data_IF_068709902366
#
_entry.id   IF_068709902366
#
_cell.length_a   1.000
_cell.length_b   1.000
_cell.length_c   1.000
_cell.angle_alpha   90.00
_cell.angle_beta   90.00
_cell.angle_gamma   90.00
#
_symmetry.space_group_name_H-M   'P 1'
#
loop_
_entity.id
_entity.type
_entity.pdbx_description
1 polymer ?
#
# COMPACT_ATOMS: atom_id res chain seq x y z
N UNK A 1 -7.95 44.35 31.14
CA UNK A 1 -7.25 44.94 32.49
C UNK A 1 -6.15 45.60 32.06
N UNK A 2 -5.85 47.05 32.64
CA UNK A 2 -4.61 47.69 33.09
C UNK A 2 -3.39 46.91 33.79
N UNK A 3 -2.19 46.77 33.06
CA UNK A 3 -1.04 45.96 33.69
C UNK A 3 -0.83 46.51 35.13
N UNK A 4 -1.11 47.82 35.02
CA UNK A 4 -0.66 48.24 36.68
C UNK A 4 -1.86 48.13 37.80
N UNK A 5 -3.05 47.93 37.11
CA UNK A 5 -4.05 47.58 38.84
C UNK A 5 -4.29 46.59 39.42
N UNK A 6 -4.02 45.29 38.20
CA UNK A 6 -3.56 43.96 38.29
C UNK A 6 -1.81 43.45 39.35
N UNK A 7 -0.85 44.28 38.87
CA UNK A 7 0.40 44.41 39.92
C UNK A 7 0.00 44.98 41.33
N UNK A 8 -0.98 45.81 41.52
CA UNK A 8 -1.09 46.76 42.58
C UNK A 8 -2.00 45.91 43.25
N UNK A 9 -3.10 45.02 42.83
CA UNK A 9 -3.61 44.23 43.48
C UNK A 9 -3.12 42.39 43.73
N UNK A 10 -2.08 41.86 42.57
CA UNK A 10 -1.07 41.75 43.44
C UNK A 10 -0.43 41.38 44.70
N UNK A 11 -0.02 43.00 44.85
CA UNK A 11 1.14 43.18 45.42
C UNK A 11 0.22 43.78 47.47
N UNK A 12 -1.31 43.24 46.98
CA UNK A 12 -2.53 43.71 48.00
C UNK A 12 -2.49 44.71 48.70
N UNK A 13 -2.09 46.12 47.63
CA UNK A 13 -2.18 46.88 47.98
C UNK A 13 -3.44 47.75 47.57
N UNK A 14 -4.40 48.17 48.53
CA UNK A 14 -5.86 48.82 47.71
C UNK A 14 -5.48 50.05 47.58
N UNK A 15 -6.57 50.20 46.09
CA UNK A 15 -6.68 51.30 45.17
C UNK A 15 -7.72 51.59 44.37
N UNK A 16 -7.93 52.51 43.89
CA UNK A 16 -8.94 52.90 42.48
C UNK A 16 -8.14 53.76 41.63
N UNK A 17 -8.74 53.54 40.33
CA UNK A 17 -8.84 54.52 39.26
C UNK A 17 -9.72 55.91 39.30
N UNK A 18 -9.41 56.96 38.97
CA UNK A 18 -9.90 57.90 38.91
C UNK A 18 -10.88 57.74 38.32
N UNK A 19 -11.12 56.92 36.90
CA UNK A 19 -12.03 56.28 36.01
C UNK A 19 -13.70 55.73 36.78
N UNK A 20 -12.62 55.30 37.37
CA UNK A 20 -13.79 54.20 38.38
C UNK A 20 -14.58 54.83 39.29
N UNK A 21 -14.33 56.03 39.29
CA UNK A 21 -14.83 56.48 41.39
C UNK A 21 -15.62 57.49 40.76
N UNK A 22 -15.82 58.19 39.24
CA UNK A 22 -16.38 59.43 38.78
C UNK A 22 -17.53 58.81 37.94
N UNK A 23 -18.97 59.16 38.23
CA UNK A 23 -19.51 59.34 37.27
C UNK A 23 -20.10 60.39 36.85
N UNK A 24 -20.55 60.69 35.62
CA UNK A 24 -21.06 62.31 35.11
C UNK A 24 -22.80 62.05 35.63
N UNK A 25 -23.09 63.39 36.47
CA UNK A 25 -24.34 63.21 37.45
C UNK A 25 -25.40 64.09 36.22
N UNK A 26 -24.70 65.55 36.10
CA UNK A 26 -25.71 66.24 35.14
C UNK A 26 -24.91 65.97 33.45
N UNK A 27 -25.98 65.18 32.47
CA UNK A 27 -25.55 64.75 31.48
C UNK A 27 -25.22 65.77 29.93
N UNK A 28 -25.62 67.82 30.78
CA UNK A 28 -25.39 68.24 29.98
C UNK A 28 -23.78 68.77 29.60
N UNK A 29 -22.79 69.14 30.85
CA UNK A 29 -21.46 68.61 31.18
C UNK A 29 -20.86 67.24 30.45
N UNK A 30 -21.49 66.11 30.52
CA UNK A 30 -20.51 64.85 29.43
C UNK A 30 -19.23 65.56 28.88
N UNK A 31 -19.33 65.83 27.51
CA UNK A 31 -18.61 66.09 26.67
C UNK A 31 -17.34 66.99 27.00
N UNK A 32 -17.83 68.47 28.20
CA UNK A 32 -16.79 69.10 28.89
C UNK A 32 -15.90 68.32 30.29
N UNK A 33 -16.84 67.37 31.31
CA UNK A 33 -16.16 66.69 32.03
C UNK A 33 -15.22 65.20 31.20
N UNK A 34 -15.85 65.13 30.36
CA UNK A 34 -14.86 63.58 29.19
C UNK A 34 -13.58 63.94 29.27
N UNK A 35 -13.81 65.64 28.36
CA UNK A 35 -12.98 66.10 27.66
C UNK A 35 -11.87 66.53 28.65
N UNK A 36 -11.97 67.12 29.79
CA UNK A 36 -11.24 67.57 30.90
C UNK A 36 -10.26 66.43 31.26
N UNK A 37 -11.17 65.32 31.53
CA UNK A 37 -10.94 64.50 32.44
C UNK A 37 -10.12 63.18 31.56
N UNK A 38 -10.01 63.36 30.53
CA UNK A 38 -9.48 62.38 29.84
C UNK A 38 -8.07 62.08 30.17
N UNK A 39 -7.47 62.87 30.04
CA UNK A 39 -5.53 62.48 30.89
C UNK A 39 -5.59 61.72 32.37
N UNK A 40 -6.47 62.45 33.24
CA UNK A 40 -6.64 61.65 34.54
C UNK A 40 -7.40 60.29 34.72
N UNK A 41 -7.33 59.91 33.53
CA UNK A 41 -8.81 58.53 33.74
C UNK A 41 -7.76 57.58 34.21
N UNK A 42 -6.29 57.82 33.87
CA UNK A 42 -5.81 56.41 34.47
C UNK A 42 -5.04 56.77 35.77
N UNK A 43 -5.19 57.65 36.71
CA UNK A 43 -4.37 58.93 38.01
C UNK A 43 -5.18 56.76 38.55
N UNK A 44 -4.28 56.45 39.68
CA UNK A 44 -4.19 55.97 40.56
C UNK A 44 -4.57 56.39 41.77
N UNK A 45 -5.37 56.04 43.00
CA UNK A 45 -5.41 56.24 44.11
C UNK A 45 -5.50 55.76 45.26
N UNK A 46 -4.48 55.45 45.67
CA UNK A 46 -4.08 54.70 47.22
C UNK A 46 -5.45 55.09 48.06
N UNK A 47 -5.67 54.18 48.66
CA UNK A 47 -6.55 54.39 49.70
C UNK A 47 -5.72 54.41 51.19
N UNK A 48 -4.98 53.77 51.11
CA UNK A 48 -3.52 53.92 52.67
C UNK A 48 -1.65 54.61 52.10
N UNK A 49 -1.70 56.04 52.91
CA UNK A 49 -0.57 57.07 52.54
C UNK A 49 0.57 55.32 52.34
N UNK A 50 0.57 54.68 53.77
CA UNK A 50 1.87 53.79 54.23
C UNK A 50 2.17 53.01 53.14
N UNK A 51 1.39 52.47 51.82
CA UNK A 51 1.58 51.98 50.73
C UNK A 51 2.28 52.74 49.73
N UNK A 52 2.40 54.52 49.62
CA UNK A 52 2.87 54.94 48.37
C UNK A 52 4.26 54.45 48.11
N UNK A 53 5.16 54.06 49.34
CA UNK A 53 6.23 53.74 48.66
C UNK A 53 6.89 52.55 47.17
N UNK A 54 5.38 51.81 48.19
CA UNK A 54 5.70 50.05 47.55
C UNK A 54 4.88 50.36 46.17
N UNK A 55 4.04 51.28 46.08
CA UNK A 55 2.51 51.31 44.89
C UNK A 55 4.21 51.92 43.72
N UNK A 56 4.98 53.29 44.20
CA UNK A 56 6.02 53.73 43.44
C UNK A 56 6.92 52.69 42.91
N UNK A 57 7.24 51.81 43.17
CA UNK A 57 8.66 50.81 43.28
C UNK A 57 7.73 50.07 42.02
N UNK A 58 6.47 49.72 42.06
CA UNK A 58 5.87 48.94 41.60
C UNK A 58 5.42 49.53 39.85
N UNK A 59 5.04 51.18 40.01
CA UNK A 59 4.57 51.83 38.95
C UNK A 59 5.83 52.33 38.57
N UNK A 60 7.22 52.20 38.59
CA UNK A 60 8.51 52.58 38.07
C UNK A 60 8.61 50.96 37.23
N UNK A 61 8.73 50.07 38.20
CA UNK A 61 9.18 48.41 37.16
C UNK A 61 7.88 48.30 36.12
N UNK A 62 6.70 48.83 36.09
CA UNK A 62 6.01 48.83 34.84
C UNK A 62 5.72 50.25 33.87
N UNK A 63 6.84 50.90 34.27
CA UNK A 63 6.94 51.85 33.38
C UNK A 63 5.87 52.57 33.10
N UNK A 64 4.98 52.96 34.56
CA UNK A 64 3.38 53.70 34.46
C UNK A 64 3.42 55.06 33.64
N UNK A 65 2.64 55.44 33.17
CA UNK A 65 3.02 56.52 32.43
C UNK A 65 1.98 57.75 33.06
N UNK A 66 1.07 57.11 34.38
CA UNK A 66 0.15 58.00 35.31
C UNK A 66 0.03 58.40 36.43
N UNK A 67 0.02 59.31 37.06
CA UNK A 67 0.06 59.54 38.53
C UNK A 67 -0.16 58.77 39.27
N UNK A 68 0.41 57.92 40.46
CA UNK A 68 0.18 57.28 41.71
C UNK A 68 -0.09 58.24 42.41
N UNK A 69 -1.19 58.18 43.45
CA UNK A 69 -1.10 59.24 44.39
C UNK A 69 -1.83 58.61 46.04
N UNK A 70 -1.45 59.06 46.70
CA UNK A 70 -1.82 58.93 48.06
C UNK A 70 -2.25 60.46 48.50
N UNK A 71 -1.95 61.26 48.42
CA UNK A 71 -2.42 62.50 49.10
C UNK A 71 -4.03 62.62 47.92
N UNK A 72 -5.21 62.36 48.82
CA UNK A 72 -6.54 62.17 48.44
C UNK A 72 -7.11 62.81 49.48
N UNK A 73 -8.24 63.76 48.94
CA UNK A 73 -9.50 63.89 49.69
C UNK A 73 -10.31 63.36 49.47
N UNK A 74 -11.92 63.27 50.30
CA UNK A 74 -13.48 63.17 49.73
C UNK A 74 -13.99 64.49 49.57
N UNK A 75 -14.69 64.12 48.47
CA UNK A 75 -15.05 65.33 47.99
C UNK A 75 -16.59 65.58 48.90
N UNK A 76 -16.09 67.08 49.35
CA UNK A 76 -17.26 67.40 50.48
C UNK A 76 -18.22 68.23 49.18
N UNK A 77 -19.00 69.42 49.89
CA UNK A 77 -20.29 69.81 48.90
C UNK A 77 -19.23 70.44 47.63
N UNK A 78 -19.56 70.57 46.85
CA UNK A 78 -19.35 70.77 45.45
C UNK A 78 -19.60 72.40 45.34
N UNK A 79 -18.85 73.47 44.95
CA UNK A 79 -19.32 75.06 44.53
C UNK A 79 -20.40 75.14 43.29
N UNK A 80 -21.43 75.69 43.57
CA UNK A 80 -22.27 75.71 42.75
C UNK A 80 -22.04 75.88 41.29
N UNK A 81 -22.32 75.74 40.09
CA UNK A 81 -21.91 76.25 38.64
C UNK A 81 -20.43 75.79 38.85
N UNK A 82 -20.11 74.76 39.47
CA UNK A 82 -18.38 74.21 39.08
C UNK A 82 -18.49 73.14 38.28
N UNK A 83 -17.65 72.45 37.92
CA UNK A 83 -17.35 71.36 37.02
C UNK A 83 -17.54 70.05 38.09
N UNK A 84 -17.20 69.85 38.97
CA UNK A 84 -16.84 69.12 40.03
C UNK A 84 -18.81 69.00 40.69
N UNK A 85 -19.15 69.90 40.47
CA UNK A 85 -20.90 69.78 41.06
C UNK A 85 -21.47 69.38 39.72
N UNK A 86 -21.35 69.04 38.33
CA UNK A 86 -21.81 68.17 37.34
C UNK A 86 -21.52 66.85 37.46
N UNK A 87 -20.84 66.05 38.61
CA UNK A 87 -20.39 65.02 38.71
C UNK A 87 -20.75 64.33 40.13
N UNK A 88 -20.78 62.85 40.05
CA UNK A 88 -21.05 62.12 41.04
C UNK A 88 -19.85 61.19 41.60
N UNK A 89 -18.92 61.55 42.45
CA UNK A 89 -17.88 60.79 43.03
C UNK A 89 -18.03 59.72 44.43
N UNK A 90 -17.71 58.56 43.95
CA UNK A 90 -17.99 57.60 44.37
C UNK A 90 -17.08 57.14 45.71
N UNK A 91 -15.58 57.48 45.37
CA UNK A 91 -14.37 57.12 46.57
C UNK A 91 -13.39 58.94 46.33
N UNK A 92 -12.96 58.84 47.56
CA UNK A 92 -11.51 59.65 47.69
C UNK A 92 -11.11 59.96 46.34
N UNK A 93 -10.63 61.41 45.57
CA UNK A 93 -9.79 61.39 44.77
C UNK A 93 -8.38 62.70 44.87
N UNK A 94 -8.07 62.48 44.29
CA UNK A 94 -6.34 63.44 44.32
C UNK A 94 -6.82 64.81 44.80
N UNK A 95 -6.23 65.20 45.88
CA UNK A 95 -6.63 66.77 46.41
C UNK A 95 -6.64 67.52 45.15
N UNK A 96 -5.49 67.85 44.70
CA UNK A 96 -5.62 68.69 43.29
C UNK A 96 -6.52 68.35 42.89
N UNK A 97 -6.94 67.19 42.19
CA UNK A 97 -7.99 66.82 41.41
C UNK A 97 -9.56 67.54 41.56
N UNK A 98 -9.44 67.74 42.91
CA UNK A 98 -11.09 68.05 43.61
C UNK A 98 -11.10 69.72 43.85
N UNK A 99 -9.85 70.33 43.61
CA UNK A 99 -8.97 71.44 43.72
C UNK A 99 -9.25 72.31 42.31
N UNK A 100 -8.89 71.52 41.30
CA UNK A 100 -9.13 71.77 40.18
C UNK A 100 -10.53 72.02 39.72
N UNK A 101 -11.22 70.51 39.40
CA UNK A 101 -12.45 70.55 39.30
C UNK A 101 -13.11 71.15 39.82
N UNK A 102 -13.55 71.89 40.95
CA UNK A 102 -14.10 72.96 41.93
C UNK A 102 -13.72 74.23 41.59
N UNK A 103 -12.32 74.72 41.24
CA UNK A 103 -12.46 75.98 40.71
C UNK A 103 -12.69 75.87 38.94
N UNK A 104 -13.00 75.26 38.06
CA UNK A 104 -13.73 75.71 36.85
C UNK A 104 -14.67 75.70 37.18
N UNK A 105 -15.91 76.89 36.59
CA UNK A 105 -16.78 76.86 36.41
C UNK A 105 -17.50 76.62 34.76
N UNK A 106 -18.78 76.12 34.99
CA UNK A 106 -19.62 75.92 33.95
C UNK A 106 -20.04 77.06 33.25
N UNK A 107 -20.41 77.25 32.10
CA UNK A 107 -20.90 78.61 31.41
C UNK A 107 -21.26 78.58 30.15
N UNK A 108 -22.48 78.76 29.59
CA UNK A 108 -23.21 78.67 28.59
C UNK A 108 -22.76 79.09 27.23
N UNK A 109 -21.79 80.08 27.30
CA UNK A 109 -21.16 80.54 26.10
C UNK A 109 -19.58 80.95 26.37
N UNK A 110 -18.79 80.91 25.62
CA UNK A 110 -17.65 81.50 25.43
C UNK A 110 -17.22 83.12 25.73
N UNK A 111 -18.94 83.84 25.43
CA UNK A 111 -18.71 85.28 25.76
C UNK A 111 -18.86 85.04 27.08
N UNK A 112 -20.20 84.53 27.59
CA UNK A 112 -20.19 84.50 29.11
C UNK A 112 -18.91 84.19 30.04
N UNK A 113 -18.09 83.00 29.59
CA UNK A 113 -17.25 82.91 30.18
C UNK A 113 -16.12 83.94 29.82
N UNK A 114 -15.73 84.48 28.77
CA UNK A 114 -14.96 86.00 28.93
C UNK A 114 -15.02 86.81 29.95
N UNK A 115 -16.64 87.28 30.29
CA UNK A 115 -17.15 88.19 31.48
C UNK A 115 -16.73 87.66 32.62
N UNK A 116 -16.87 86.33 33.07
CA UNK A 116 -17.10 85.78 34.15
C UNK A 116 -15.06 85.88 34.67
N UNK A 117 -14.43 86.08 33.62
CA UNK A 117 -13.00 85.40 33.75
C UNK A 117 -12.81 84.30 34.52
N UNK A 118 -11.11 84.09 34.56
CA UNK A 118 -11.01 82.62 35.52
C UNK A 118 -11.03 81.11 35.08
N UNK A 119 -10.69 80.21 35.16
CA UNK A 119 -10.81 79.08 34.83
C UNK A 119 -12.81 78.78 34.78
N UNK A 120 -12.91 78.50 33.02
CA UNK A 120 -14.19 77.90 32.97
C UNK A 120 -14.04 77.12 32.17
N UNK A 121 -15.37 76.25 31.31
CA UNK A 121 -15.41 75.08 30.47
C UNK A 121 -17.12 75.38 29.71
N UNK A 122 -17.09 75.34 28.91
CA UNK A 122 -18.57 75.26 28.00
C UNK A 122 -19.31 73.95 27.68
N UNK A 123 -20.42 73.50 27.63
CA UNK A 123 -20.89 72.27 27.60
C UNK A 123 -20.22 71.62 26.52
N UNK A 124 -19.74 72.13 25.41
CA UNK A 124 -19.86 71.53 23.87
C UNK A 124 -17.79 71.66 24.01
N UNK A 125 -17.36 71.47 25.60
CA UNK A 125 -15.68 71.20 25.77
C UNK A 125 -15.22 72.10 25.15
N UNK A 126 -15.16 73.28 25.36
CA UNK A 126 -14.77 74.51 25.36
C UNK A 126 -14.26 75.04 26.77
N UNK A 127 -12.55 74.64 26.88
CA UNK A 127 -12.39 74.92 28.11
C UNK A 127 -11.10 76.26 28.31
N UNK A 128 -11.12 77.57 28.98
CA UNK A 128 -9.95 78.16 29.20
C UNK A 128 -9.24 78.16 30.55
N UNK A 129 -8.61 78.87 30.64
CA UNK A 129 -7.48 78.60 31.85
C UNK A 129 -6.69 79.79 31.62
N UNK A 130 -5.57 79.49 32.79
CA UNK A 130 -4.74 81.05 32.61
C UNK A 130 -3.80 81.20 31.80
N UNK A 131 -3.13 80.18 31.07
CA UNK A 131 -2.91 80.24 29.12
C UNK A 131 -3.51 80.19 28.35
N UNK A 132 -4.62 80.09 28.27
CA UNK A 132 -5.77 80.37 26.96
C UNK A 132 -7.01 79.13 27.09
N UNK A 133 -7.62 79.46 25.63
CA UNK A 133 -8.43 78.66 25.12
C UNK A 133 -8.42 77.67 24.52
N UNK A 134 -8.74 76.41 24.64
CA UNK A 134 -8.85 75.18 23.89
C UNK A 134 -9.73 74.04 23.57
N UNK A 135 -10.10 73.39 22.48
CA UNK A 135 -11.01 72.71 22.72
C UNK A 135 -10.35 71.37 23.47
N UNK A 136 -11.22 70.99 24.51
CA UNK A 136 -10.66 69.21 25.07
C UNK A 136 -12.18 68.44 24.51
N UNK A 137 -12.85 68.82 23.51
CA UNK A 137 -13.94 68.19 22.87
C UNK A 137 -13.30 66.42 22.70
N UNK A 138 -14.02 65.53 22.71
CA UNK A 138 -14.11 64.08 22.70
C UNK A 138 -15.00 63.27 22.12
N UNK A 139 -15.09 62.66 21.37
CA UNK A 139 -15.94 61.93 20.68
C UNK A 139 -16.89 60.96 21.58
N UNK A 140 -17.89 60.72 21.30
CA UNK A 140 -19.27 60.00 22.42
C UNK A 140 -18.73 58.56 22.63
N UNK A 141 -17.76 58.13 21.10
CA UNK A 141 -17.31 56.48 21.26
C UNK A 141 -15.79 56.09 22.34
N UNK A 142 -15.49 57.60 22.39
CA UNK A 142 -14.11 57.74 23.57
C UNK A 142 -14.38 57.83 24.79
N UNK A 143 -15.95 58.15 25.41
CA UNK A 143 -16.44 58.48 26.72
C UNK A 143 -15.71 57.01 27.50
N UNK A 144 -15.33 57.77 28.91
CA UNK A 144 -14.71 56.60 29.35
C UNK A 144 -15.08 56.49 31.01
N UNK A 145 -15.73 57.86 31.25
CA UNK A 145 -16.24 58.14 32.72
C UNK A 145 -18.04 57.68 32.61
N UNK A 146 -18.09 56.91 33.90
CA UNK A 146 -19.41 56.37 34.12
C UNK A 146 -19.70 54.88 34.08
N UNK A 147 -20.56 54.32 34.79
CA UNK A 147 -21.20 52.58 34.43
C UNK A 147 -21.88 52.90 32.98
N UNK A 148 -22.41 53.76 32.35
CA UNK A 148 -23.37 53.82 31.64
C UNK A 148 -22.63 54.07 30.51
N UNK A 149 -21.15 54.61 30.32
CA UNK A 149 -20.08 55.05 29.40
C UNK A 149 -19.57 53.41 29.21
N UNK A 150 -19.41 52.46 29.79
CA UNK A 150 -19.12 51.67 29.54
C UNK A 150 -20.14 50.31 29.42
N UNK A 151 -21.19 50.27 29.61
CA UNK A 151 -22.89 49.58 28.92
C UNK A 151 -23.02 50.39 27.56
N UNK A 152 -22.52 51.44 26.96
CA UNK A 152 -22.97 52.17 25.65
C UNK A 152 -21.58 51.33 24.68
N UNK A 153 -20.42 51.53 25.48
CA UNK A 153 -19.24 50.57 24.95
C UNK A 153 -19.19 49.56 24.34
N UNK A 154 -19.80 48.35 25.68
CA UNK A 154 -20.55 47.02 25.77
C UNK A 154 -21.17 46.90 24.13
N UNK A 155 -22.40 47.62 23.97
CA UNK A 155 -23.11 47.67 23.22
C UNK A 155 -22.82 47.70 21.59
N UNK A 156 -22.53 48.47 21.63
CA UNK A 156 -21.46 49.44 20.67
C UNK A 156 -20.48 48.05 19.74
N UNK A 157 -19.91 47.36 20.36
CA UNK A 157 -18.75 46.27 20.07
C UNK A 157 -19.29 45.38 19.88
N UNK A 158 -21.03 44.81 21.10
CA UNK A 158 -21.72 44.06 20.81
C UNK A 158 -22.33 43.57 19.02
N UNK A 159 -22.63 45.27 18.64
CA UNK A 159 -23.44 45.25 17.65
C UNK A 159 -22.35 45.57 16.71
N UNK A 160 -21.14 45.95 16.59
CA UNK A 160 -20.26 45.80 15.81
C UNK A 160 -19.74 44.09 15.83
N UNK A 161 -19.95 43.55 16.26
CA UNK A 161 -19.14 41.84 16.21
C UNK A 161 -20.46 41.57 15.28
N UNK A 162 -21.79 41.37 15.73
CA UNK A 162 -22.62 40.91 14.95
C UNK A 162 -22.80 41.36 13.44
N UNK A 163 -22.62 42.38 13.42
CA UNK A 163 -22.67 42.93 12.09
C UNK A 163 -21.50 42.45 11.24
N UNK A 164 -20.41 42.36 11.48
CA UNK A 164 -19.22 41.44 11.48
C UNK A 164 -19.71 39.63 10.82
N UNK A 165 -20.29 39.50 11.47
CA UNK A 165 -20.81 37.84 11.45
C UNK A 165 -21.34 37.50 10.22
N UNK A 166 -22.39 38.86 10.43
CA UNK A 166 -23.61 38.67 9.05
C UNK A 166 -22.85 38.83 7.54
N UNK A 167 -21.85 39.57 7.89
CA UNK A 167 -20.90 40.10 6.80
C UNK A 167 -19.97 38.88 6.29
N UNK A 168 -19.61 38.34 7.24
CA UNK A 168 -18.63 37.03 7.22
C UNK A 168 -19.64 35.68 6.45
N UNK A 169 -20.96 35.32 7.29
CA UNK A 169 -22.09 34.43 6.62
C UNK A 169 -22.37 34.66 5.44
N UNK A 170 -22.17 35.93 4.66
CA UNK A 170 -23.20 36.60 3.41
C UNK A 170 -21.70 36.35 2.70
N UNK A 171 -20.84 36.35 2.93
CA UNK A 171 -19.34 35.55 2.35
C UNK A 171 -18.85 34.68 1.45
N UNK A 172 -19.44 33.58 2.91
CA UNK A 172 -19.25 32.42 2.82
C UNK A 172 -20.57 31.69 1.80
N UNK A 173 -21.78 32.10 1.93
CA UNK A 173 -22.25 32.03 0.89
C UNK A 173 -22.37 32.29 -0.34
N UNK A 174 -21.89 33.51 -0.45
CA UNK A 174 -21.22 33.90 -1.76
C UNK A 174 -20.28 32.66 -2.83
N UNK A 175 -18.99 32.68 -2.04
CA UNK A 175 -17.82 31.58 -1.48
C UNK A 175 -18.75 30.41 -2.02
N UNK A 176 -19.33 29.64 -1.18
CA UNK A 176 -19.70 27.91 -1.50
C UNK A 176 -20.74 28.33 -3.16
N UNK A 177 -21.66 29.50 -3.54
CA UNK A 177 -21.85 29.27 -5.06
C UNK A 177 -21.09 29.27 -6.02
N UNK A 178 -20.04 30.31 -6.21
CA UNK A 178 -18.84 29.98 -7.13
C UNK A 178 -18.01 28.95 -7.06
N UNK A 179 -17.73 28.53 -6.01
CA UNK A 179 -16.93 26.81 -5.43
C UNK A 179 -18.14 25.97 -6.43
N UNK A 180 -19.29 26.02 -6.49
CA UNK A 180 -20.47 24.97 -7.02
C UNK A 180 -20.27 25.24 -8.43
N UNK A 181 -19.84 26.62 -8.96
CA UNK A 181 -20.15 27.00 -10.84
C UNK A 181 -19.26 27.10 -10.97
N UNK A 182 -17.56 26.55 -10.22
CA UNK A 182 -16.67 26.89 -10.81
C UNK A 182 -16.02 24.78 -11.24
N UNK A 183 -16.90 24.25 -9.94
CA UNK A 183 -17.11 22.57 -10.32
C UNK A 183 -17.80 22.72 -11.60
N UNK A 184 -19.09 22.83 -11.91
CA UNK A 184 -19.95 22.44 -13.04
C UNK A 184 -18.96 22.96 -14.37
N UNK A 185 -18.46 24.37 -14.46
CA UNK A 185 -17.98 24.65 -15.38
C UNK A 185 -16.83 23.91 -15.30
N UNK A 186 -15.85 23.30 -14.68
CA UNK A 186 -14.35 22.08 -14.88
C UNK A 186 -15.03 20.98 -15.54
N UNK A 187 -16.56 20.10 -14.91
CA UNK A 187 -16.98 18.99 -15.40
C UNK A 187 -17.06 19.37 -17.10
N UNK A 188 -18.15 20.52 -17.62
CA UNK A 188 -18.16 21.02 -18.74
C UNK A 188 -16.97 21.16 -19.86
N UNK A 189 -15.91 21.51 -19.13
CA UNK A 189 -14.88 21.68 -20.24
C UNK A 189 -13.96 20.38 -20.28
N UNK A 190 -13.84 18.99 -19.22
CA UNK A 190 -13.35 18.01 -19.20
C UNK A 190 -14.37 16.95 -20.37
N UNK A 191 -15.56 16.97 -20.33
CA UNK A 191 -16.38 16.55 -21.37
C UNK A 191 -16.33 17.46 -22.98
N UNK A 192 -16.16 18.95 -22.93
CA UNK A 192 -15.77 19.34 -23.98
C UNK A 192 -14.14 18.88 -24.75
N UNK A 193 -13.38 18.34 -23.94
CA UNK A 193 -12.10 18.42 -23.79
C UNK A 193 -12.30 16.44 -24.45
N UNK A 194 -12.95 15.71 -24.10
CA UNK A 194 -13.38 14.76 -24.56
C UNK A 194 -14.03 14.27 -25.71
N UNK A 195 -14.70 14.90 -25.96
CA UNK A 195 -15.35 15.18 -27.47
C UNK A 195 -14.52 15.46 -29.06
N UNK A 196 -13.70 16.75 -28.06
CA UNK A 196 -12.52 17.35 -29.13
C UNK A 196 -11.25 16.08 -29.65
N UNK A 197 -11.14 15.35 -28.37
CA UNK A 197 -9.77 14.06 -28.74
C UNK A 197 -10.38 12.92 -29.20
N UNK A 198 -11.99 12.37 -29.30
CA UNK A 198 -12.83 11.82 -30.32
C UNK A 198 -12.79 12.13 -31.17
N UNK A 199 -12.69 13.65 -31.77
CA UNK A 199 -12.94 13.99 -33.09
C UNK A 199 -11.60 14.03 -34.12
N UNK A 200 -10.31 14.48 -32.87
CA UNK A 200 -9.31 14.75 -33.45
C UNK A 200 -8.87 13.16 -33.67
N UNK A 201 -9.35 12.21 -33.47
CA UNK A 201 -8.66 10.67 -33.88
C UNK A 201 -9.61 9.98 -34.26
N UNK A 202 -11.13 10.60 -35.08
CA UNK A 202 -11.93 9.91 -35.62
C UNK A 202 -11.18 9.14 -36.86
N UNK A 203 -10.54 9.43 -37.20
CA UNK A 203 -9.94 9.47 -39.08
C UNK A 203 -8.98 8.10 -38.38
N UNK A 204 -8.34 7.78 -37.24
CA UNK A 204 -7.85 6.58 -36.98
C UNK A 204 -8.39 5.40 -36.92
N UNK A 205 -9.77 6.07 -35.69
CA UNK A 205 -10.92 5.05 -35.67
C UNK A 205 -11.30 4.56 -36.87
N UNK A 206 -11.58 5.34 -37.83
CA UNK A 206 -12.19 4.41 -39.04
C UNK A 206 -11.28 3.86 -39.87
N UNK A 207 -9.81 4.29 -39.69
CA UNK A 207 -8.44 3.35 -40.18
C UNK A 207 -8.55 1.78 -39.91
N UNK A 208 -8.26 1.94 -37.95
CA UNK A 208 -8.80 0.91 -37.35
C UNK A 208 -10.18 0.29 -37.97
N UNK A 209 -11.40 0.53 -37.72
CA UNK A 209 -12.50 -0.05 -37.77
C UNK A 209 -12.46 -0.42 -39.63
N UNK A 210 -11.58 -0.35 -40.87
CA UNK A 210 -11.71 -0.38 -41.79
C UNK A 210 -10.70 -1.66 -42.33
N UNK A 211 -9.65 -1.63 -41.34
CA UNK A 211 -8.35 -2.91 -40.78
C UNK A 211 -8.89 -3.93 -40.32
N UNK A 212 -9.92 -4.20 -39.75
CA UNK A 212 -10.19 -4.73 -38.80
C UNK A 212 -10.78 -6.07 -38.65
N UNK A 213 -11.86 -5.98 -40.45
CA UNK A 213 -12.53 -7.29 -41.19
C UNK A 213 -10.66 -8.43 -41.85
N UNK A 214 -10.15 -7.11 -42.28
CA UNK A 214 -8.96 -8.16 -43.53
C UNK A 214 -7.89 -8.71 -42.16
N UNK A 215 -7.86 -8.20 -41.32
CA UNK A 215 -6.64 -8.77 -39.93
C UNK A 215 -7.21 -10.24 -39.44
N UNK A 216 -9.11 -9.93 -38.84
CA UNK A 216 -9.40 -10.88 -38.89
C UNK A 216 -9.56 -12.24 -39.83
N UNK A 217 -9.79 -11.82 -40.63
CA UNK A 217 -9.58 -13.02 -41.89
C UNK A 217 -8.55 -13.43 -41.91
N UNK A 218 -7.10 -12.80 -42.48
CA UNK A 218 -6.25 -13.46 -41.74
C UNK A 218 -5.90 -13.97 -41.18
N UNK A 219 -5.95 -13.58 -40.06
CA UNK A 219 -6.02 -14.72 -38.60
C UNK A 219 -6.94 -15.91 -38.86
N UNK A 220 -7.66 -16.08 -39.21
CA UNK A 220 -8.48 -17.34 -39.72
C UNK A 220 -7.75 -18.48 -40.69
N UNK A 221 -7.45 -18.22 -41.75
CA UNK A 221 -6.49 -17.80 -42.86
C UNK A 221 -5.14 -18.35 -42.04
N UNK A 222 -4.66 -18.05 -41.64
CA UNK A 222 -3.41 -19.19 -40.80
C UNK A 222 -3.75 -20.02 -39.73
N UNK A 223 -4.80 -19.57 -39.37
CA UNK A 223 -5.02 -20.86 -38.61
C UNK A 223 -5.40 -22.02 -39.19
N UNK A 224 -5.97 -22.36 -40.31
CA UNK A 224 -6.65 -23.02 -40.96
C UNK A 224 -5.45 -23.65 -41.54
N UNK A 225 -4.04 -22.57 -42.51
CA UNK A 225 -2.72 -23.59 -42.88
C UNK A 225 -2.42 -23.94 -41.84
N UNK A 226 -1.80 -23.16 -40.50
CA UNK A 226 -1.64 -24.07 -39.55
C UNK A 226 -2.13 -25.73 -39.03
N UNK A 227 -3.61 -26.02 -39.09
CA UNK A 227 -4.07 -26.72 -38.92
C UNK A 227 -3.68 -27.99 -39.81
N UNK A 228 -3.84 -27.22 -41.55
CA UNK A 228 -3.22 -28.16 -42.21
C UNK A 228 -2.22 -28.94 -42.09
N UNK A 229 -1.10 -28.18 -41.50
CA UNK A 229 0.23 -28.11 -41.86
C UNK A 229 0.64 -29.26 -40.94
N UNK A 230 -0.03 -29.16 -39.38
CA UNK A 230 -0.09 -29.99 -38.24
C UNK A 230 -0.37 -31.56 -38.55
N UNK A 231 -1.94 -31.68 -39.31
CA UNK A 231 -2.02 -32.52 -39.80
C UNK A 231 -1.08 -33.11 -40.91
N UNK A 232 -0.54 -32.38 -41.81
CA UNK A 232 0.72 -33.42 -42.63
C UNK A 232 1.51 -33.65 -41.80
N UNK A 233 2.20 -33.00 -41.05
CA UNK A 233 2.96 -33.51 -39.52
C UNK A 233 2.81 -34.59 -39.49
N UNK A 234 1.73 -34.54 -38.81
CA UNK A 234 0.98 -35.95 -37.78
C UNK A 234 1.02 -36.92 -39.20
N UNK A 235 0.70 -37.05 -39.90
CA UNK A 235 0.87 -38.05 -41.00
C UNK A 235 2.18 -38.35 -41.45
N UNK A 236 3.09 -37.69 -41.72
CA UNK A 236 4.32 -37.72 -41.79
C UNK A 236 5.10 -38.77 -41.11
N UNK A 237 4.95 -38.04 -39.77
CA UNK A 237 5.81 -38.64 -38.65
C UNK A 237 4.92 -40.22 -38.15
N UNK A 238 3.89 -40.44 -38.54
CA UNK A 238 3.14 -41.87 -38.59
C UNK A 238 3.46 -42.64 -39.78
N UNK A 239 3.49 -42.33 -40.89
CA UNK A 239 4.09 -43.24 -41.67
C UNK A 239 5.70 -43.22 -41.77
N UNK A 240 6.67 -41.96 -41.04
CA UNK A 240 7.96 -42.51 -40.86
C UNK A 240 7.93 -43.93 -39.95
N UNK A 241 7.28 -43.36 -39.10
CA UNK A 241 7.62 -44.45 -37.64
C UNK A 241 6.96 -46.01 -38.08
N UNK A 242 5.78 -45.76 -39.04
CA UNK A 242 5.43 -47.29 -39.72
C UNK A 242 6.82 -47.81 -40.79
N UNK A 243 7.18 -46.84 -41.60
CA UNK A 243 8.37 -46.93 -42.24
C UNK A 243 9.88 -47.83 -41.03
N UNK A 244 9.89 -47.40 -40.35
CA UNK A 244 10.83 -47.47 -39.30
C UNK A 244 10.85 -49.08 -38.48
N UNK A 245 9.79 -49.05 -37.85
CA UNK A 245 9.17 -50.53 -37.23
C UNK A 245 8.82 -51.30 -38.28
N UNK A 246 8.87 -50.94 -39.67
CA UNK A 246 7.99 -51.98 -40.64
C UNK A 246 10.41 -52.46 -40.97
N UNK A 247 10.80 -52.11 -41.14
CA UNK A 247 12.77 -52.37 -41.45
C UNK A 247 13.13 -52.42 -40.31
N UNK A 248 12.77 -52.23 -38.78
CA UNK A 248 13.44 -53.28 -37.86
C UNK A 248 13.11 -54.36 -38.03
N UNK A 249 11.51 -54.33 -38.14
CA UNK A 249 10.99 -55.91 -38.10
C UNK A 249 11.96 -56.78 -39.52
N UNK A 250 11.90 -56.12 -40.22
CA UNK A 250 12.60 -56.61 -41.69
C UNK A 250 13.74 -57.49 -41.44
N UNK A 251 14.69 -56.37 -40.33
CA UNK A 251 16.29 -56.77 -40.72
C UNK A 251 16.20 -57.81 -39.12
N UNK A 252 15.64 -57.91 -37.95
CA UNK A 252 14.92 -59.05 -37.10
C UNK A 252 14.78 -60.39 -38.18
N UNK A 253 13.62 -60.55 -38.66
CA UNK A 253 13.55 -61.64 -39.13
C UNK A 253 14.64 -61.86 -40.58
N UNK A 254 15.58 -61.10 -40.89
CA UNK A 254 16.22 -61.47 -41.67
C UNK A 254 17.78 -62.34 -40.73
N UNK A 255 18.15 -61.43 -39.75
CA UNK A 255 19.55 -62.08 -38.79
C UNK A 255 18.66 -63.59 -37.91
N UNK A 256 17.14 -63.78 -37.89
CA UNK A 256 16.90 -64.89 -37.43
C UNK A 256 16.65 -66.12 -38.62
N UNK A 257 16.60 -65.64 -39.60
CA UNK A 257 16.14 -66.31 -40.64
C UNK A 257 17.74 -67.08 -40.77
N UNK A 258 18.66 -66.22 -41.15
CA UNK A 258 20.02 -66.08 -40.88
C UNK A 258 20.65 -67.30 -40.26
N UNK A 259 20.34 -66.89 -38.89
CA UNK A 259 21.05 -67.70 -37.79
C UNK A 259 20.20 -68.98 -37.93
N UNK A 260 18.46 -69.30 -38.44
CA UNK A 260 18.06 -70.42 -38.67
C UNK A 260 18.89 -71.37 -39.85
N UNK A 261 19.12 -71.02 -40.51
CA UNK A 261 20.04 -71.49 -41.94
C UNK A 261 21.19 -71.93 -41.11
N UNK A 262 21.78 -71.34 -40.90
CA UNK A 262 23.18 -71.44 -40.42
C UNK A 262 23.27 -72.61 -39.10
N UNK A 263 22.08 -72.39 -38.43
CA UNK A 263 21.70 -73.72 -37.71
C UNK A 263 21.55 -74.91 -38.20
N UNK A 264 20.70 -75.10 -39.27
CA UNK A 264 20.34 -76.09 -39.92
C UNK A 264 21.81 -76.54 -40.73
N UNK A 265 22.31 -75.49 -41.11
CA UNK A 265 23.70 -75.99 -41.80
C UNK A 265 24.67 -76.76 -41.11
N UNK A 266 24.53 -76.49 -39.97
CA UNK A 266 25.94 -76.92 -38.70
C UNK A 266 24.87 -78.37 -38.05
N UNK A 267 23.96 -78.63 -38.14
CA UNK A 267 23.46 -79.58 -37.75
C UNK A 267 23.49 -80.85 -38.72
N UNK A 268 23.58 -80.73 -40.26
CA UNK A 268 23.46 -81.25 -41.56
C UNK A 268 25.01 -81.59 -41.40
N UNK A 269 25.84 -80.66 -40.83
CA UNK A 269 27.17 -81.32 -40.93
C UNK A 269 27.76 -82.05 -39.93
N UNK A 270 27.27 -81.76 -38.79
CA UNK A 270 27.82 -82.48 -37.26
C UNK A 270 26.75 -84.52 -37.98
N UNK A 271 25.40 -84.35 -38.68
CA UNK A 271 24.57 -85.25 -38.94
C UNK A 271 25.89 -86.02 -39.69
N UNK A 272 26.37 -85.37 -41.17
CA UNK A 272 27.21 -85.69 -41.81
C UNK A 272 28.47 -86.22 -41.25
N UNK A 273 28.62 -85.35 -40.12
CA UNK A 273 30.45 -86.30 -39.88
C UNK A 273 29.65 -87.29 -38.93
N UNK A 274 29.30 -87.83 -38.22
CA UNK A 274 28.30 -88.73 -37.00
C UNK A 274 28.25 -89.94 -38.08
N UNK A 275 27.41 -89.92 -39.17
CA UNK A 275 27.27 -91.07 -40.11
C UNK A 275 28.59 -91.58 -40.73
N UNK A 276 29.94 -90.48 -41.16
CA UNK A 276 31.25 -90.87 -41.61
C UNK A 276 31.88 -91.58 -41.05
N UNK A 277 31.67 -91.16 -39.42
CA UNK A 277 32.27 -91.76 -38.64
C UNK A 277 31.76 -93.17 -38.04
N UNK A 278 30.73 -93.53 -38.37
CA UNK A 278 30.02 -94.52 -38.53
C UNK A 278 30.26 -95.71 -39.93
N UNK A 279 30.52 -95.12 -40.57
CA UNK A 279 30.68 -95.90 -42.46
C UNK A 279 32.35 -96.47 -41.97
N UNK A 280 33.11 -95.22 -41.39
CA UNK A 280 34.97 -96.02 -40.90
C UNK A 280 34.84 -96.97 -40.23
N UNK A 281 34.16 -96.69 -39.12
CA UNK A 281 34.01 -97.75 -38.16
C UNK A 281 33.40 -99.35 -38.78
N UNK A 282 32.40 -99.47 -39.23
CA UNK A 282 31.86 -100.40 -40.07
C UNK A 282 32.55 -100.94 -40.72
N UNK A 283 33.59 -100.53 -41.82
CA UNK A 283 34.50 -100.66 -42.60
C UNK A 283 35.72 -101.01 -41.88
N UNK A 284 36.40 -100.90 -40.72
CA UNK A 284 37.54 -101.03 -40.17
C UNK A 284 37.04 -102.42 -39.37
N UNK A 285 35.89 -102.79 -38.79
CA UNK A 285 35.03 -104.32 -38.03
C UNK A 285 35.17 -105.00 -39.43
N UNK A 286 34.22 -104.95 -40.44
CA UNK A 286 34.22 -105.56 -41.63
C UNK A 286 35.51 -105.90 -42.40
N UNK A 287 37.01 -105.42 -42.13
CA UNK A 287 38.34 -105.93 -42.65
C UNK A 287 39.22 -106.60 -41.46
N UNK A 288 38.28 -107.09 -40.49
CA UNK A 288 39.04 -108.04 -39.40
C UNK A 288 38.33 -109.24 -39.64
N UNK A 289 37.51 -109.33 -40.31
CA UNK A 289 36.50 -110.56 -40.64
C UNK A 289 37.27 -111.20 -42.12
N UNK A 290 37.11 -112.54 -41.65
CA UNK A 290 38.14 -113.47 -43.08
C UNK A 290 36.96 -113.57 -44.39
N UNK A 291 37.84 -112.80 -45.60
CA UNK A 291 37.99 -112.39 -46.69
C UNK A 291 35.93 -113.52 -47.50
N UNK A 292 36.04 -114.67 -47.37
CA UNK A 292 34.94 -115.30 -47.52
C UNK A 292 33.61 -115.08 -46.53
N UNK A 293 33.89 -114.28 -45.63
CA UNK A 293 32.94 -114.17 -44.46
C UNK A 293 31.74 -112.92 -44.49
N UNK A 294 33.21 -112.46 -45.85
CA UNK A 294 32.36 -110.46 -46.44
C UNK A 294 32.18 -110.45 -47.53
N UNK A 295 32.35 -111.42 -48.02
CA UNK A 295 31.63 -111.52 -49.41
C UNK A 295 30.32 -111.14 -49.62
N UNK A 296 29.86 -109.92 -50.57
CA UNK A 296 28.03 -109.56 -50.92
C UNK A 296 27.32 -110.78 -50.27
N UNK A 297 27.58 -112.21 -51.10
CA UNK A 297 26.67 -113.17 -51.11
C UNK A 297 26.65 -113.91 -49.69
N UNK A 298 27.72 -114.01 -48.87
CA UNK A 298 27.57 -114.71 -47.57
C UNK A 298 27.09 -113.28 -47.12
N UNK A 299 27.27 -112.01 -46.77
CA UNK A 299 26.33 -111.34 -46.16
C UNK A 299 24.66 -111.14 -46.73
N UNK A 300 24.81 -111.21 -47.62
CA UNK A 300 23.26 -111.55 -47.92
C UNK A 300 22.75 -112.98 -47.43
N UNK A 301 23.32 -113.85 -47.56
CA UNK A 301 23.26 -115.10 -46.77
C UNK A 301 22.54 -114.76 -45.09
N UNK A 302 23.51 -114.04 -44.55
CA UNK A 302 23.17 -113.86 -43.03
C UNK A 302 21.79 -112.84 -42.91
N UNK A 303 21.72 -111.85 -44.19
CA UNK A 303 20.79 -110.96 -43.87
C UNK A 303 19.38 -111.82 -44.13
N UNK A 304 19.30 -112.80 -44.74
CA UNK A 304 18.35 -113.40 -44.88
C UNK A 304 18.17 -114.31 -43.95
N UNK A 305 18.72 -115.22 -43.39
CA UNK A 305 18.86 -115.98 -42.52
C UNK A 305 18.67 -115.35 -41.33
N UNK A 306 18.77 -114.01 -40.36
CA UNK A 306 18.71 -113.13 -39.58
C UNK A 306 17.63 -112.07 -39.31
N UNK A 307 16.98 -111.58 -41.06
CA UNK A 307 16.76 -110.43 -41.18
C UNK A 307 17.30 -109.00 -40.68
N UNK A 308 17.46 -108.86 -39.01
CA UNK A 308 18.10 -107.79 -38.68
C UNK A 308 19.39 -108.60 -37.43
N UNK A 309 20.19 -107.03 -37.31
CA UNK A 309 21.15 -107.53 -36.45
C UNK A 309 20.38 -107.60 -35.01
N UNK A 310 19.97 -107.54 -34.72
CA UNK A 310 18.97 -107.90 -33.18
C UNK A 310 18.74 -109.30 -33.26
N UNK A 311 17.76 -110.29 -33.99
CA UNK A 311 17.51 -111.56 -34.27
C UNK A 311 19.36 -112.59 -34.42
N UNK A 312 20.30 -111.89 -34.58
CA UNK A 312 21.44 -112.49 -34.69
C UNK A 312 22.26 -112.73 -33.92
N UNK A 313 21.83 -111.11 -32.99
CA UNK A 313 22.86 -111.34 -31.18
C UNK A 313 21.65 -112.37 -30.97
N UNK A 314 20.44 -112.45 -31.12
CA UNK A 314 19.80 -113.58 -30.26
C UNK A 314 20.40 -114.98 -30.84
N UNK A 315 20.13 -115.30 -31.89
CA UNK A 315 20.51 -116.61 -32.42
C UNK A 315 22.38 -116.87 -31.81
N UNK A 316 23.12 -115.95 -31.88
CA UNK A 316 24.72 -115.98 -31.57
C UNK A 316 24.21 -116.69 -29.42
N UNK A 317 23.94 -115.75 -29.00
CA UNK A 317 23.24 -115.83 -27.80
C UNK A 317 22.78 -117.67 -27.33
N UNK A 318 22.13 -117.76 -28.32
CA UNK A 318 21.31 -119.03 -27.94
C UNK A 318 22.29 -120.33 -28.40
N UNK A 319 23.34 -120.27 -29.09
CA UNK A 319 24.35 -120.72 -29.65
C UNK A 319 25.38 -120.87 -28.57
N UNK A 320 25.77 -120.21 -27.89
CA UNK A 320 26.71 -119.90 -26.82
C UNK A 320 25.77 -120.98 -25.59
N UNK A 321 24.71 -120.90 -25.26
CA UNK A 321 24.03 -121.28 -24.25
C UNK A 321 24.19 -123.07 -24.59
N UNK A 322 23.67 -123.16 -25.65
CA UNK A 322 23.57 -124.96 -26.35
C UNK A 322 25.57 -125.49 -25.97
N UNK A 323 26.44 -124.54 -26.52
CA UNK A 323 27.98 -125.06 -26.01
C UNK A 323 28.20 -125.28 -24.76
N UNK A 324 27.59 -124.23 -23.34
CA UNK A 324 27.94 -124.51 -22.24
C UNK A 324 27.54 -125.41 -21.61
N UNK A 325 25.84 -125.98 -22.47
CA UNK A 325 25.01 -126.99 -21.23
C UNK A 325 24.92 -128.64 -21.68
N UNK A 326 25.40 -128.65 -23.24
CA UNK A 326 25.51 -130.12 -23.77
C UNK A 326 26.48 -130.83 -23.17
N UNK A 327 25.73 -132.41 -22.72
CA UNK A 327 26.75 -133.35 -22.10
C UNK A 327 27.78 -133.73 -23.63
N UNK A 328 28.46 -133.83 -23.60
CA UNK A 328 30.04 -134.26 -24.49
C UNK A 328 29.71 -135.72 -24.00
N UNK A 329 30.31 -137.22 -24.44
CA UNK A 329 30.87 -138.06 -24.49
C UNK A 329 32.49 -137.83 -23.91
N UNK A 330 32.55 -138.26 -23.04
CA UNK A 330 34.12 -138.24 -22.07
C UNK A 330 34.54 -139.49 -22.07
N UNK A 331 34.22 -140.44 -22.56
CA UNK A 331 35.21 -142.06 -22.45
C UNK A 331 36.20 -142.06 -23.02
N UNK A 332 37.03 -142.48 -22.31
CA UNK A 332 38.48 -142.97 -22.19
C UNK A 332 38.89 -143.43 -23.42
N UNK A 333 38.20 -144.36 -23.86
CA UNK A 333 38.62 -145.15 -24.62
C UNK A 333 38.33 -144.52 -26.51
N UNK A 334 37.64 -143.27 -26.36
CA UNK A 334 37.02 -142.54 -27.84
C UNK A 334 38.34 -141.73 -27.64
N UNK A 335 38.47 -140.97 -26.61
CA UNK A 335 39.28 -139.64 -26.64
C UNK A 335 40.60 -140.29 -26.97
N UNK A 336 41.11 -141.65 -26.35
CA UNK A 336 42.68 -142.07 -27.09
C UNK A 336 42.47 -142.68 -28.67
N UNK A 337 41.07 -142.81 -28.88
CA UNK A 337 41.19 -143.68 -30.49
C UNK A 337 41.47 -142.02 -31.41
N UNK A 338 40.96 -141.03 -31.22
CA UNK A 338 41.01 -139.87 -31.88
C UNK A 338 42.32 -139.72 -31.73
N UNK A 339 43.35 -139.77 -30.80
CA UNK A 339 44.24 -139.06 -30.03
C UNK A 339 45.42 -139.89 -31.18
N UNK A 340 45.21 -141.02 -31.29
CA UNK A 340 46.53 -142.09 -32.46
C UNK A 340 46.20 -141.80 -33.88
N UNK A 341 44.49 -141.45 -34.34
CA UNK A 341 44.04 -141.00 -35.79
C UNK A 341 44.81 -139.93 -35.79
N UNK A 342 45.34 -138.63 -35.26
CA UNK A 342 45.56 -137.72 -35.52
C UNK A 342 46.71 -137.53 -35.62
N UNK A 343 47.71 -138.48 -35.49
CA UNK A 343 48.72 -138.41 -35.78
C UNK A 343 49.65 -139.27 -36.89
#
# INVERSE_FOLDING_TARGET
>A
MAPMKRALDDAGIAHHLVADSIDIADETWRAAAEGLLRPSRWVVVLKHRSDEGRAFDIAAKQRYRHYVVADTQAVGQAPAGSLLAALNVSAPLPSWLVRQLGGIRCVASTEEGAQVGGEWITADAYYRDGRGGRSVFVEARDHQFGASAVDSRRAALEAESARWDGELSRIAKAQAEVERQFKDVQRAAVGHKAAQELSERADEFAESRARLPVLRQARAESATRMSQLDAEHDRVLRDSTRSEQAYEGAQMALRDGEGSAAGRLREHEARREVLRKASRESRAQKAQFPANWVKPAALAAVRDEFENARQAEIRAHHVDQELQGGHWEVDASVVERHARMAA
#
